data_IF_639789641173
#
_entry.id   IF_639789641173
#
_cell.length_a   1.000
_cell.length_b   1.000
_cell.length_c   1.000
_cell.angle_alpha   90.00
_cell.angle_beta   90.00
_cell.angle_gamma   90.00
#
_symmetry.space_group_name_H-M   'P 1'
#
loop_
_entity.id
_entity.type
_entity.pdbx_description
1 polymer ?
#
# COMPACT_ATOMS: atom_id res chain seq x y z
N UNK A 1 4.52 4.31 15.68
CA UNK A 1 2.96 4.90 15.02
C UNK A 1 2.65 3.73 13.62
N UNK A 2 1.05 3.82 13.69
CA UNK A 2 1.26 2.88 12.62
C UNK A 2 0.29 3.38 11.55
N UNK A 3 1.16 3.17 10.33
CA UNK A 3 0.16 3.96 9.02
C UNK A 3 -0.20 2.96 8.44
N UNK A 4 -1.19 3.64 7.19
CA UNK A 4 -2.03 2.75 6.05
C UNK A 4 -2.60 3.87 5.00
N UNK A 5 -1.34 3.22 3.53
CA UNK A 5 -1.97 3.95 2.53
C UNK A 5 -3.47 3.69 2.35
N UNK A 6 -3.66 5.67 1.73
CA UNK A 6 -5.74 5.38 1.27
C UNK A 6 -6.15 4.04 0.25
N UNK A 7 -4.89 3.77 -0.72
CA UNK A 7 -5.09 2.60 -1.48
C UNK A 7 -5.47 1.56 -0.77
N UNK A 8 -4.58 0.60 0.23
CA UNK A 8 -5.14 -0.34 1.43
C UNK A 8 -6.17 -0.48 2.04
N UNK A 9 -6.51 1.30 2.78
CA UNK A 9 -8.46 1.27 2.69
C UNK A 9 -9.02 1.40 1.84
N UNK A 10 -9.23 1.71 0.51
CA UNK A 10 -10.00 1.59 -0.58
C UNK A 10 -10.10 -0.49 -0.83
N UNK A 11 -8.95 -0.47 -0.96
CA UNK A 11 -8.97 -2.30 -1.14
C UNK A 11 -9.94 -3.50 0.36
N UNK A 12 -9.87 -2.79 1.69
CA UNK A 12 -10.47 -3.18 2.24
C UNK A 12 -11.89 -3.01 2.43
N UNK A 13 -12.21 -1.81 2.08
CA UNK A 13 -13.57 -1.39 2.08
C UNK A 13 -14.53 -2.20 0.71
N UNK A 14 -14.08 -2.47 -0.12
CA UNK A 14 -14.37 -3.17 -1.35
C UNK A 14 -14.12 -4.71 -1.29
N UNK A 15 -13.63 -5.28 -0.24
CA UNK A 15 -13.50 -7.08 -0.35
C UNK A 15 -14.22 -6.96 1.25
N UNK A 16 -14.56 -6.08 2.37
CA UNK A 16 -15.77 -6.56 3.36
C UNK A 16 -16.96 -6.99 3.00
N UNK A 17 -17.32 -7.49 3.84
CA UNK A 17 -18.81 -8.41 3.93
C UNK A 17 -19.77 -7.81 4.67
N UNK A 18 -20.55 -7.45 4.52
CA UNK A 18 -22.10 -7.35 5.22
C UNK A 18 -21.76 -7.62 6.57
N UNK A 19 -21.46 -6.39 7.55
CA UNK A 19 -21.83 -6.85 8.88
C UNK A 19 -20.39 -6.44 9.54
N UNK A 20 -19.78 -6.30 8.42
CA UNK A 20 -18.30 -6.10 8.79
C UNK A 20 -17.64 -4.10 9.27
N UNK A 21 -18.57 -4.08 8.88
CA UNK A 21 -18.68 -2.37 8.58
C UNK A 21 -17.65 -1.54 9.51
N UNK A 22 -18.62 -1.40 11.20
CA UNK A 22 -18.11 -0.85 12.06
C UNK A 22 -16.76 -1.32 13.04
N UNK A 23 -16.37 -2.61 12.69
CA UNK A 23 -15.11 -3.28 12.91
C UNK A 23 -13.87 -2.78 11.92
N UNK A 24 -14.08 -2.18 10.56
CA UNK A 24 -13.58 -1.86 9.76
C UNK A 24 -13.12 -0.05 9.99
N UNK A 25 -13.99 0.69 10.17
CA UNK A 25 -14.28 1.71 11.19
C UNK A 25 -13.15 1.98 12.21
N UNK A 26 -13.48 1.27 13.00
CA UNK A 26 -12.72 0.85 13.96
C UNK A 26 -11.37 0.67 14.33
N UNK A 27 -11.04 -0.22 13.17
CA UNK A 27 -9.34 -0.53 12.83
C UNK A 27 -9.07 0.41 12.20
N UNK A 28 -9.64 1.76 11.22
CA UNK A 28 -8.91 2.72 10.69
C UNK A 28 -8.67 3.56 11.76
N UNK A 29 -9.61 4.07 13.07
CA UNK A 29 -9.38 4.96 14.20
C UNK A 29 -8.16 4.62 14.58
N UNK A 30 -7.94 3.67 14.90
CA UNK A 30 -6.41 3.06 14.92
C UNK A 30 -5.39 3.42 14.44
N UNK A 31 -5.16 3.98 13.01
CA UNK A 31 -4.35 4.10 11.79
C UNK A 31 -4.37 5.57 11.50
N UNK A 32 -3.05 5.85 11.11
CA UNK A 32 -2.87 7.43 10.50
C UNK A 32 -2.83 6.87 8.73
N UNK A 33 -4.23 7.42 8.04
CA UNK A 33 -4.12 7.25 6.83
C UNK A 33 -2.78 8.22 6.04
N UNK A 34 -2.44 7.85 4.87
CA UNK A 34 -1.52 8.64 4.06
C UNK A 34 -2.37 8.87 2.72
N UNK A 35 -2.13 9.90 2.17
CA UNK A 35 -2.67 10.43 1.40
C UNK A 35 -2.13 10.17 0.02
N UNK A 36 -2.93 9.97 -0.88
CA UNK A 36 -1.74 9.86 -2.32
C UNK A 36 -1.29 11.30 -2.58
N UNK A 37 -0.33 12.03 -2.77
CA UNK A 37 -0.30 13.10 -3.73
C UNK A 37 0.49 12.68 -5.21
N UNK A 38 1.06 14.00 -5.33
CA UNK A 38 1.06 13.83 -6.94
C UNK A 38 3.01 13.40 -7.09
N UNK A 39 3.69 13.47 -5.70
CA UNK A 39 5.18 12.56 -5.37
C UNK A 39 4.64 11.44 -5.39
N UNK A 40 3.93 10.73 -4.86
CA UNK A 40 3.56 8.84 -4.69
C UNK A 40 3.07 8.76 -6.23
N UNK A 41 2.06 9.85 -6.83
CA UNK A 41 1.27 9.31 -7.98
C UNK A 41 2.81 9.36 -8.93
N UNK A 42 3.80 10.07 -9.10
CA UNK A 42 4.67 9.97 -9.91
C UNK A 42 5.52 8.78 -10.10
N UNK A 43 6.16 8.54 -8.79
CA UNK A 43 6.70 7.44 -8.09
C UNK A 43 6.20 6.07 -8.51
N UNK A 44 4.98 6.08 -8.38
CA UNK A 44 3.95 4.79 -8.67
C UNK A 44 4.05 4.45 -10.05
N UNK A 45 4.08 5.47 -11.15
CA UNK A 45 4.48 5.26 -12.36
C UNK A 45 5.39 5.09 -13.03
N UNK A 46 6.55 5.63 -12.21
CA UNK A 46 7.85 4.93 -12.25
C UNK A 46 8.00 3.74 -12.15
N UNK A 47 7.72 3.21 -10.83
CA UNK A 47 7.40 1.83 -10.66
C UNK A 47 7.24 1.14 -11.56
N UNK A 48 5.57 1.26 -12.34
CA UNK A 48 4.58 0.58 -13.22
C UNK A 48 5.42 0.20 -14.52
N UNK A 49 6.18 1.74 -14.78
CA UNK A 49 7.28 1.48 -16.26
C UNK A 49 8.04 0.19 -15.81
N UNK A 50 8.61 0.03 -14.83
CA UNK A 50 10.10 -0.79 -14.43
C UNK A 50 9.34 -2.49 -14.55
N UNK A 51 8.34 -2.30 -13.44
CA UNK A 51 7.71 -3.92 -12.89
C UNK A 51 6.83 -4.16 -13.65
N UNK A 52 5.89 -3.77 -14.05
CA UNK A 52 4.21 -3.86 -14.36
C UNK A 52 4.45 -5.16 -15.27
N UNK A 53 5.51 -5.18 -16.51
CA UNK A 53 5.71 -6.37 -17.42
C UNK A 53 6.41 -7.47 -16.84
N UNK A 54 7.43 -7.36 -16.03
CA UNK A 54 8.26 -8.45 -14.98
C UNK A 54 7.64 -9.15 -14.22
N UNK A 55 6.99 -8.36 -13.19
CA UNK A 55 6.53 -8.94 -11.89
C UNK A 55 4.70 -8.56 -11.52
N UNK A 56 4.02 -8.68 -12.76
CA UNK A 56 2.71 -8.06 -12.78
C UNK A 56 2.51 -7.08 -11.54
N UNK A 57 3.27 -6.31 -11.68
CA UNK A 57 2.74 -4.75 -10.80
C UNK A 57 1.74 -4.50 -11.09
N UNK A 58 0.46 -4.30 -10.10
CA UNK A 58 -0.57 -3.56 -10.30
C UNK A 58 -0.23 -2.16 -9.47
N UNK A 59 -1.58 -1.04 -10.12
CA UNK A 59 -1.62 0.27 -9.42
C UNK A 59 -1.55 0.27 -8.28
N UNK A 60 -2.53 -0.73 -7.46
CA UNK A 60 -2.48 -0.55 -5.94
C UNK A 60 -0.96 -0.63 -5.37
N UNK A 61 -0.28 -1.97 -5.86
CA UNK A 61 0.66 -1.81 -5.19
C UNK A 61 1.84 -1.20 -5.45
N UNK A 62 1.64 -0.53 -6.75
CA UNK A 62 2.49 0.21 -6.96
C UNK A 62 2.50 1.98 -6.43
N UNK A 63 1.36 2.22 -5.88
CA UNK A 63 1.18 3.02 -5.39
C UNK A 63 1.37 2.83 -3.80
N UNK A 64 1.17 1.70 -3.10
CA UNK A 64 1.66 1.17 -1.53
C UNK A 64 3.19 1.64 -1.41
N UNK A 65 3.90 0.95 -2.49
CA UNK A 65 5.12 1.14 -2.87
C UNK A 65 5.60 2.38 -2.78
N UNK A 66 5.48 3.08 -3.65
CA UNK A 66 5.66 4.60 -3.75
C UNK A 66 5.38 5.54 -2.66
N UNK A 67 3.95 5.31 -1.81
CA UNK A 67 3.83 5.85 -0.44
C UNK A 67 5.00 5.81 1.09
N UNK A 68 5.26 4.05 0.80
CA UNK A 68 6.30 3.86 1.44
C UNK A 68 7.24 4.62 1.15
N UNK A 69 8.45 4.50 0.15
CA UNK A 69 9.24 4.97 -0.32
C UNK A 69 9.18 6.48 0.18
N UNK A 70 8.51 7.63 -0.19
CA UNK A 70 8.31 8.98 0.16
C UNK A 70 8.10 9.26 1.50
N UNK A 71 7.30 8.27 2.10
CA UNK A 71 7.56 8.36 3.59
C UNK A 71 8.36 8.19 4.47
N UNK A 72 9.54 7.44 3.37
CA UNK A 72 11.00 6.51 4.48
C UNK A 72 10.35 5.65 5.55
N UNK A 73 9.00 4.91 5.45
CA UNK A 73 8.64 4.18 5.81
C UNK A 73 8.61 2.44 5.70
N UNK A 74 8.70 1.45 6.60
CA UNK A 74 8.57 0.04 6.58
C UNK A 74 7.32 -0.64 5.95
N UNK A 75 7.65 -0.97 5.05
CA UNK A 75 5.85 -2.14 4.00
C UNK A 75 6.04 -3.74 5.26
N UNK A 76 4.39 -3.69 5.77
CA UNK A 76 4.14 -4.49 6.08
C UNK A 76 3.18 -5.73 4.89
N UNK A 77 3.65 -6.35 4.89
CA UNK A 77 3.25 -7.48 3.96
C UNK A 77 3.20 -8.42 3.95
N UNK A 78 2.33 -9.54 3.39
CA UNK A 78 2.43 -11.05 3.30
C UNK A 78 2.73 -11.40 1.92
N UNK A 79 2.81 -10.32 0.94
CA UNK A 79 2.83 -10.72 -0.11
C UNK A 79 4.25 -10.04 -0.67
N UNK A 80 5.34 -10.18 -0.06
CA UNK A 80 6.53 -9.81 -0.13
C UNK A 80 7.22 -9.88 -1.87
N UNK A 81 6.62 -10.99 -2.26
CA UNK A 81 7.11 -11.40 -3.62
C UNK A 81 6.23 -10.11 -4.84
N UNK A 82 5.42 -9.17 -4.27
CA UNK A 82 4.60 -8.57 -5.25
C UNK A 82 5.49 -6.91 -5.29
N UNK A 83 6.45 -6.87 -4.31
CA UNK A 83 7.17 -5.82 -4.15
C UNK A 83 8.73 -5.97 -4.43
N UNK A 84 9.36 -6.35 -5.95
CA UNK A 84 10.48 -6.29 -5.75
C UNK A 84 11.27 -4.84 -5.96
N UNK A 85 10.22 -3.72 -5.34
CA UNK A 85 11.56 -2.75 -5.59
C UNK A 85 12.55 -2.44 -4.41
N UNK A 86 13.82 -2.25 -4.76
CA UNK A 86 14.76 -2.38 -3.60
C UNK A 86 15.30 -1.46 -2.75
N UNK A 87 14.37 0.17 -3.28
CA UNK A 87 14.44 1.06 -2.44
C UNK A 87 13.55 1.03 -1.74
N UNK A 88 12.89 0.26 -1.31
CA UNK A 88 11.92 0.30 -0.06
C UNK A 88 12.32 -1.18 0.74
N UNK A 89 12.26 -1.24 2.42
CA UNK A 89 12.48 -2.08 3.22
C UNK A 89 10.89 -2.44 3.62
N UNK A 90 10.73 -4.18 3.02
CA UNK A 90 9.31 -5.13 2.90
C UNK A 90 10.08 -5.73 4.31
N UNK A 91 8.99 -6.15 4.93
CA UNK A 91 8.40 -6.66 6.08
C UNK A 91 7.52 -7.89 5.96
N UNK A 92 7.82 -9.14 6.29
CA UNK A 92 6.42 -10.06 6.51
C UNK A 92 6.26 -10.02 7.71
N UNK A 93 4.82 -9.41 8.35
CA UNK A 93 4.55 -10.05 9.44
C UNK A 93 3.96 -11.64 9.98
N UNK A 94 4.74 -12.04 11.05
CA UNK A 94 5.27 -13.05 11.54
C UNK A 94 5.39 -14.63 10.25
#
# INVERSE_FOLDING_TARGET
>A
MLFVSVISRVEIFAGMRRGEEDAVICLFDLITPIEVDMTIADKAGDYMRKFSKSHALNIGDAIIAATTREMTLKLITKNVKHYPMKDIEVSRPY
#
